data_IF_272083923634
#
_entry.id   IF_272083923634
#
_cell.length_a   1.000
_cell.length_b   1.000
_cell.length_c   1.000
_cell.angle_alpha   90.00
_cell.angle_beta   90.00
_cell.angle_gamma   90.00
#
_symmetry.space_group_name_H-M   'P 1'
#
loop_
_entity.id
_entity.type
_entity.pdbx_description
1 polymer ?
#
# COMPACT_ATOMS: atom_id res chain seq x y z
N UNK A 1 35.14 1.65 -6.19
CA UNK A 1 33.56 1.99 -6.43
C UNK A 1 32.38 1.31 -7.15
N UNK A 2 31.99 0.45 -6.22
CA UNK A 2 31.34 -0.38 -6.47
C UNK A 2 29.69 -0.03 -5.55
N UNK A 3 28.86 0.47 -6.71
CA UNK A 3 27.53 0.86 -6.24
C UNK A 3 26.71 -0.46 -6.38
N UNK A 4 26.31 -0.85 -5.18
CA UNK A 4 25.51 -2.56 -4.78
C UNK A 4 24.17 -1.49 -5.29
N UNK A 5 23.34 -2.56 -5.53
CA UNK A 5 21.59 -2.55 -6.03
C UNK A 5 21.18 -2.78 -4.34
N UNK A 6 20.85 -2.31 -3.77
CA UNK A 6 19.98 -2.15 -2.58
C UNK A 6 18.63 -2.46 -2.86
N UNK A 7 17.92 -3.54 -4.38
CA UNK A 7 17.00 -2.91 -5.08
C UNK A 7 16.26 -3.91 -5.64
N UNK A 8 16.88 -5.33 -5.30
CA UNK A 8 16.37 -6.58 -5.87
C UNK A 8 15.06 -7.20 -4.62
N UNK A 9 14.75 -5.71 -3.59
CA UNK A 9 13.62 -6.12 -3.03
C UNK A 9 13.04 -5.20 -1.86
N UNK A 10 13.38 -3.81 -2.66
CA UNK A 10 12.33 -2.55 -2.42
C UNK A 10 10.99 -2.39 -2.50
N UNK A 11 10.04 -1.88 -2.41
CA UNK A 11 8.64 -1.76 -2.91
C UNK A 11 9.45 -0.03 -3.55
N UNK A 12 9.17 -0.46 -5.15
CA UNK A 12 8.97 0.82 -6.06
C UNK A 12 7.47 1.58 -5.80
N UNK A 13 7.93 2.93 -5.06
CA UNK A 13 6.73 3.82 -4.88
C UNK A 13 5.89 4.35 -6.44
N UNK A 14 6.91 4.59 -7.79
CA UNK A 14 6.60 5.15 -8.71
C UNK A 14 5.71 3.94 -9.08
N UNK A 15 6.57 2.91 -9.71
CA UNK A 15 5.78 1.30 -10.09
C UNK A 15 4.57 1.24 -9.19
N UNK A 16 3.99 1.97 -7.97
CA UNK A 16 2.91 1.43 -7.35
C UNK A 16 2.06 2.36 -7.76
N UNK A 17 2.19 3.77 -7.81
CA UNK A 17 1.70 4.83 -8.24
C UNK A 17 1.08 4.78 -9.51
N UNK A 18 1.87 4.09 -10.38
CA UNK A 18 1.56 3.70 -12.01
C UNK A 18 0.47 2.62 -11.57
N UNK A 19 0.68 1.78 -11.06
CA UNK A 19 -0.28 0.95 -11.00
C UNK A 19 -1.91 0.90 -10.63
N UNK A 20 -2.00 2.04 -9.52
CA UNK A 20 -3.01 2.26 -8.58
C UNK A 20 -3.49 3.66 -9.47
N UNK A 21 -3.50 3.78 -10.88
CA UNK A 21 -4.30 4.79 -12.03
C UNK A 21 -5.29 3.72 -12.25
N UNK A 22 -5.32 2.57 -12.30
CA UNK A 22 -6.84 1.72 -12.42
C UNK A 22 -8.05 2.26 -11.39
N UNK A 23 -7.62 2.78 -9.94
CA UNK A 23 -8.74 2.78 -9.60
C UNK A 23 -9.20 4.28 -9.85
N UNK A 24 -10.31 4.76 -9.34
CA UNK A 24 -10.76 5.78 -9.27
C UNK A 24 -9.79 6.84 -7.99
N UNK A 25 -9.41 7.71 -8.62
CA UNK A 25 -8.97 8.70 -7.24
C UNK A 25 -8.07 9.99 -7.81
N UNK A 26 -7.63 10.86 -6.66
CA UNK A 26 -6.56 11.18 -7.70
C UNK A 26 -4.88 11.30 -7.32
N UNK A 27 -3.89 11.82 -8.24
CA UNK A 27 -2.23 11.33 -8.05
C UNK A 27 -2.16 11.89 -6.66
N UNK A 28 -2.32 12.45 -6.00
CA UNK A 28 -2.02 12.85 -4.61
C UNK A 28 -2.12 11.49 -3.90
N UNK A 29 -3.23 10.99 -3.69
CA UNK A 29 -3.91 9.88 -2.89
C UNK A 29 -3.38 8.75 -3.41
N UNK A 30 -2.84 8.27 -4.65
CA UNK A 30 -2.17 6.98 -5.05
C UNK A 30 -0.36 7.23 -4.90
N UNK A 31 -0.17 8.91 -4.74
CA UNK A 31 1.34 8.73 -3.92
C UNK A 31 1.39 8.43 -2.17
N UNK A 32 0.58 9.05 -1.58
CA UNK A 32 0.08 8.66 -0.17
C UNK A 32 -0.19 7.32 0.29
N UNK A 33 -0.39 6.42 -0.39
CA UNK A 33 -0.68 4.93 -0.88
C UNK A 33 0.54 4.41 -1.23
N UNK A 34 1.04 4.91 -1.78
CA UNK A 34 2.11 4.25 -2.48
C UNK A 34 3.73 4.63 -1.08
N UNK A 35 3.57 5.59 -0.43
CA UNK A 35 4.52 6.14 0.51
C UNK A 35 3.83 5.19 1.80
N UNK A 36 2.77 4.96 1.85
CA UNK A 36 2.35 4.17 3.15
C UNK A 36 2.77 2.59 3.11
N UNK A 37 2.66 2.32 1.55
CA UNK A 37 2.99 0.79 1.29
C UNK A 37 4.00 0.77 1.28
N UNK A 38 5.47 1.41 0.57
CA UNK A 38 6.63 1.23 1.13
C UNK A 38 7.03 1.18 3.01
N UNK A 39 6.32 2.75 3.52
CA UNK A 39 6.62 2.22 5.30
C UNK A 39 5.97 0.78 5.55
N UNK A 40 4.95 0.42 5.16
CA UNK A 40 5.07 -1.14 5.86
C UNK A 40 5.94 -2.26 5.30
N UNK A 41 6.22 -1.83 4.10
CA UNK A 41 7.51 -2.74 3.54
C UNK A 41 8.58 -2.82 4.11
N UNK A 42 9.03 -1.97 4.72
CA UNK A 42 10.16 -1.48 5.57
C UNK A 42 10.16 -1.63 6.68
N UNK A 43 9.11 -1.61 7.17
CA UNK A 43 8.84 -2.18 8.62
C UNK A 43 8.85 -3.95 9.02
N UNK A 44 9.14 -4.09 7.47
CA UNK A 44 9.40 -5.86 7.78
C UNK A 44 8.12 -6.83 7.76
N UNK A 45 6.76 -5.91 8.41
CA UNK A 45 5.85 -6.24 9.18
C UNK A 45 4.67 -7.68 8.50
N UNK A 46 4.67 -6.92 7.29
CA UNK A 46 3.98 -7.69 6.29
C UNK A 46 4.48 -9.33 6.70
N UNK A 47 5.78 -9.22 6.23
CA UNK A 47 6.29 -10.89 5.72
C UNK A 47 6.72 -11.19 7.20
N UNK A 48 6.91 -11.22 8.41
CA UNK A 48 6.93 -11.50 9.30
C UNK A 48 5.52 -12.21 9.75
N UNK A 49 4.62 -11.87 9.66
CA UNK A 49 3.56 -12.00 9.84
C UNK A 49 2.73 -12.86 8.59
N UNK A 50 3.14 -12.87 7.25
CA UNK A 50 1.98 -13.30 6.04
C UNK A 50 3.62 -14.50 5.70
N UNK A 51 4.43 -14.42 5.60
CA UNK A 51 5.63 -14.93 5.06
C UNK A 51 5.51 -14.74 3.66
N UNK A 52 5.19 -13.13 3.50
CA UNK A 52 5.28 -13.01 2.17
C UNK A 52 5.73 -11.86 1.82
N UNK A 53 6.22 -11.65 0.68
CA UNK A 53 7.53 -10.09 0.47
C UNK A 53 5.99 -9.39 0.10
N UNK A 54 6.14 -7.96 -0.14
CA UNK A 54 5.28 -6.92 -0.03
C UNK A 54 5.47 -6.83 -1.80
N UNK A 55 4.81 -6.71 -2.58
CA UNK A 55 5.47 -6.33 -4.21
C UNK A 55 4.02 -5.74 -4.85
N UNK A 56 4.23 -4.64 -5.88
CA UNK A 56 3.02 -3.65 -6.38
C UNK A 56 2.07 -4.71 -6.77
N UNK A 57 2.63 -5.85 -6.95
CA UNK A 57 1.33 -7.37 -8.22
C UNK A 57 0.45 -7.55 -7.08
N UNK A 58 0.72 -8.03 -5.77
CA UNK A 58 0.18 -8.35 -4.55
C UNK A 58 -0.42 -7.09 -3.85
N UNK A 59 -0.32 -5.78 -3.66
CA UNK A 59 -0.94 -5.03 -3.39
C UNK A 59 -2.04 -4.83 -3.98
N UNK A 60 -1.48 -4.71 -5.36
CA UNK A 60 -2.54 -4.16 -6.42
C UNK A 60 -3.81 -5.48 -6.43
N UNK A 61 -3.59 -6.74 -6.66
CA UNK A 61 -4.79 -7.93 -6.24
C UNK A 61 -5.39 -7.44 -5.05
N UNK A 62 -4.61 -7.41 -4.08
CA UNK A 62 -5.37 -7.08 -2.73
C UNK A 62 -6.22 -5.99 -3.10
N UNK A 63 -6.02 -4.81 -3.01
CA UNK A 63 -6.77 -3.57 -3.68
C UNK A 63 -7.73 -4.04 -4.34
N UNK A 64 -7.81 -4.57 -5.32
CA UNK A 64 -8.86 -4.94 -6.55
C UNK A 64 -10.07 -5.93 -5.73
N UNK A 65 -9.54 -6.76 -4.59
CA UNK A 65 -10.91 -7.71 -3.46
C UNK A 65 -11.32 -6.69 -2.73
N UNK A 66 -11.32 -5.61 -2.91
CA UNK A 66 -11.55 -4.31 -1.80
C UNK A 66 -13.15 -3.67 -2.74
N UNK A 67 -14.09 -3.67 -2.00
CA UNK A 67 -15.16 -2.43 -2.60
C UNK A 67 -14.92 -1.41 -3.13
N UNK A 68 -15.64 -1.17 -4.15
CA UNK A 68 -15.64 0.35 -4.70
C UNK A 68 -15.24 1.58 -3.80
N UNK A 69 -14.05 2.12 -4.89
CA UNK A 69 -13.63 3.43 -3.81
C UNK A 69 -12.27 3.76 -3.97
N UNK A 70 -12.01 5.03 -3.27
CA UNK A 70 -10.32 5.68 -4.08
C UNK A 70 -9.17 4.41 -3.75
N UNK A 71 -8.22 4.63 -4.03
CA UNK A 71 -6.78 4.28 -3.55
C UNK A 71 -6.75 4.09 -2.05
N UNK A 72 -7.09 5.23 -1.40
CA UNK A 72 -7.15 5.02 -0.21
C UNK A 72 -8.43 4.17 0.81
N UNK A 73 -9.65 4.56 0.31
CA UNK A 73 -10.24 3.31 0.73
C UNK A 73 -10.01 2.15 0.43
N UNK A 74 -9.77 1.51 -0.61
CA UNK A 74 -9.62 0.66 -0.57
C UNK A 74 -8.08 -0.12 0.11
N UNK A 75 -7.16 0.84 0.29
CA UNK A 75 -5.74 0.63 1.42
C UNK A 75 -6.13 0.80 2.32
N UNK A 76 -7.21 1.40 3.36
CA UNK A 76 -7.39 1.05 4.60
C UNK A 76 -8.78 -0.09 4.63
N UNK A 77 -9.55 -0.55 3.95
CA UNK A 77 -9.99 -1.80 3.58
C UNK A 77 -8.84 -3.02 3.78
N UNK A 78 -8.26 -2.63 3.42
CA UNK A 78 -6.97 -3.92 3.02
C UNK A 78 -5.99 -4.11 4.38
N UNK A 79 -5.84 -2.73 5.12
CA UNK A 79 -5.21 -2.51 6.44
C UNK A 79 -5.83 -2.90 7.30
N UNK A 80 -7.24 -3.27 7.49
CA UNK A 80 -8.52 -3.53 8.21
C UNK A 80 -8.69 -4.82 8.12
N UNK A 81 -8.63 -5.51 7.22
CA UNK A 81 -8.09 -6.98 7.06
C UNK A 81 -6.88 -7.09 7.68
N UNK A 82 -5.66 -6.78 7.23
CA UNK A 82 -4.71 -7.05 7.99
C UNK A 82 -4.86 -7.09 9.52
N UNK A 83 -5.02 -6.53 9.95
CA UNK A 83 -5.31 -5.92 11.42
C UNK A 83 -6.22 -6.57 12.64
N UNK A 84 -7.29 -7.34 11.26
CA UNK A 84 -8.50 -8.05 12.04
C UNK A 84 -7.74 -9.85 11.86
N UNK A 85 -6.40 -9.88 10.90
CA UNK A 85 -5.89 -11.66 10.58
C UNK A 85 -4.76 -11.44 11.71
N UNK A 86 -3.66 -10.34 12.08
CA UNK A 86 -2.58 -10.13 12.78
C UNK A 86 -2.54 -8.97 13.80
N UNK A 87 -3.24 -7.88 13.81
CA UNK A 87 -3.45 -7.24 14.95
C UNK A 87 -2.38 -5.80 14.37
N UNK A 88 -3.32 -4.64 15.16
CA UNK A 88 -1.74 -3.85 15.27
C UNK A 88 -1.58 -3.01 13.75
N UNK A 89 -2.03 -3.01 12.58
CA UNK A 89 -1.63 -2.80 11.38
C UNK A 89 -2.35 -0.80 11.43
N UNK A 90 -3.06 -0.64 12.17
CA UNK A 90 -3.62 0.38 11.81
C UNK A 90 -2.52 1.77 11.83
N UNK A 91 -1.12 1.63 12.11
CA UNK A 91 -0.23 2.90 12.08
C UNK A 91 0.09 3.18 10.68
N UNK A 92 -0.34 1.73 9.70
CA UNK A 92 -0.23 2.34 8.06
C UNK A 92 -1.52 2.58 7.65
N UNK A 93 -2.48 3.31 7.74
CA UNK A 93 -3.80 3.47 7.68
C UNK A 93 -3.54 4.61 7.17
N UNK A 94 -3.83 5.22 5.89
CA UNK A 94 -4.10 6.59 4.99
C UNK A 94 -5.22 6.85 5.81
N UNK A 95 -4.55 8.39 6.71
CA UNK A 95 -5.49 9.61 7.21
C UNK A 95 -6.11 10.38 6.23
N UNK A 96 -7.41 10.36 6.92
CA UNK A 96 -8.89 11.01 5.78
C UNK A 96 -8.47 12.00 5.31
N UNK A 97 -8.12 12.23 3.84
CA UNK A 97 -8.04 13.24 3.03
C UNK A 97 -9.22 14.64 3.13
N UNK A 98 -8.92 15.66 3.57
CA UNK A 98 -9.95 17.06 2.90
C UNK A 98 -9.99 17.31 1.64
N UNK A 99 -10.95 16.17 1.52
CA UNK A 99 -11.18 15.91 -0.37
C UNK A 99 -12.12 14.85 -0.55
N UNK A 100 -12.15 13.75 -0.10
CA UNK A 100 -13.04 12.99 0.01
C UNK A 100 -14.56 13.32 0.23
N UNK A 101 -14.83 13.96 -0.04
CA UNK A 101 -16.30 14.28 -0.28
C UNK A 101 -16.79 14.70 -1.38
N UNK A 102 -17.57 13.77 -1.94
CA UNK A 102 -18.48 14.14 -3.00
C UNK A 102 -18.12 15.06 -4.26
#
# INVERSE_FOLDING_TARGET
MTDEPAAEGALDPEALVSALARFDGTEPERRTVARQAVDLADSGRYRRDSGRHLSVDLIVAELADAPDGSPADRWNWWIGVLSLAYGGYEAFSVGRYPGSEA
#
